data_IF_202562608015
#
_entry.id   IF_202562608015
#
_cell.length_a   1.000
_cell.length_b   1.000
_cell.length_c   1.000
_cell.angle_alpha   90.00
_cell.angle_beta   90.00
_cell.angle_gamma   90.00
#
_symmetry.space_group_name_H-M   'P 1'
#
loop_
_entity.id
_entity.type
_entity.pdbx_description
1 polymer ?
#
# COMPACT_ATOMS: atom_id res chain seq x y z
N UNK A 1 -33.22 -80.36 -46.89
CA UNK A 1 -32.18 -80.88 -46.46
C UNK A 1 -31.37 -80.73 -47.85
N UNK A 2 -29.80 -80.38 -47.35
CA UNK A 2 -29.53 -79.49 -46.26
C UNK A 2 -28.55 -77.83 -47.11
N UNK A 3 -28.63 -77.37 -45.90
CA UNK A 3 -27.43 -76.36 -46.28
C UNK A 3 -26.57 -75.17 -47.20
N UNK A 4 -26.60 -74.10 -46.77
CA UNK A 4 -25.59 -73.18 -46.37
C UNK A 4 -24.79 -72.98 -47.07
N UNK A 5 -23.83 -71.95 -47.37
CA UNK A 5 -24.01 -70.65 -46.07
C UNK A 5 -23.50 -68.88 -46.80
N UNK A 6 -23.93 -68.24 -46.36
CA UNK A 6 -23.42 -67.00 -46.82
C UNK A 6 -22.18 -66.67 -45.93
N UNK A 7 -20.84 -65.73 -46.73
CA UNK A 7 -20.15 -65.29 -46.05
C UNK A 7 -20.04 -63.49 -46.29
N UNK A 8 -20.45 -62.84 -44.99
CA UNK A 8 -20.60 -61.59 -45.35
C UNK A 8 -19.19 -60.98 -44.85
N UNK A 9 -17.96 -59.86 -45.63
CA UNK A 9 -17.38 -59.31 -45.22
C UNK A 9 -17.17 -58.01 -45.02
N UNK A 10 -17.33 -57.51 -43.50
CA UNK A 10 -17.61 -56.24 -43.15
C UNK A 10 -16.24 -55.88 -42.83
N UNK A 11 -15.89 -55.08 -43.62
CA UNK A 11 -13.97 -54.50 -43.60
C UNK A 11 -14.26 -53.47 -43.01
N UNK A 12 -13.98 -53.31 -41.32
CA UNK A 12 -14.25 -52.37 -39.96
C UNK A 12 -12.81 -51.82 -40.23
N UNK A 13 -12.71 -50.58 -41.19
CA UNK A 13 -11.57 -49.48 -40.74
C UNK A 13 -11.81 -48.45 -39.32
N UNK A 14 -10.84 -49.43 -38.65
CA UNK A 14 -10.76 -48.87 -37.26
C UNK A 14 -10.11 -47.19 -37.42
N UNK A 15 -10.98 -46.56 -36.98
CA UNK A 15 -10.54 -44.47 -36.88
C UNK A 15 -9.54 -44.81 -35.48
N UNK A 16 -8.08 -45.13 -36.04
CA UNK A 16 -7.52 -44.43 -34.05
C UNK A 16 -7.68 -43.12 -34.05
N UNK A 17 -8.71 -42.74 -33.02
CA UNK A 17 -8.83 -41.20 -32.32
C UNK A 17 -7.36 -41.29 -31.29
N UNK A 18 -6.08 -40.34 -31.99
CA UNK A 18 -4.80 -40.47 -31.39
C UNK A 18 -5.33 -39.19 -29.68
N UNK A 19 -5.92 -39.72 -28.92
CA UNK A 19 -6.00 -38.61 -28.01
C UNK A 19 -4.65 -38.20 -27.36
N UNK A 20 -4.38 -37.30 -27.88
CA UNK A 20 -3.22 -36.37 -27.03
C UNK A 20 -3.51 -36.43 -25.49
N UNK A 21 -2.43 -37.09 -24.88
CA UNK A 21 -2.98 -36.34 -23.42
C UNK A 21 -2.43 -35.15 -23.13
N UNK A 22 -3.58 -34.28 -22.77
CA UNK A 22 -3.33 -33.14 -22.52
C UNK A 22 -2.29 -33.07 -20.73
N UNK A 23 -1.33 -32.52 -20.85
CA UNK A 23 -0.10 -32.96 -19.60
C UNK A 23 -0.68 -31.76 -18.91
N UNK A 24 -0.94 -31.98 -17.93
CA UNK A 24 -1.51 -31.05 -16.60
C UNK A 24 -0.32 -30.70 -15.76
N UNK A 25 0.59 -29.43 -15.93
CA UNK A 25 1.61 -29.38 -15.06
C UNK A 25 1.44 -28.65 -13.78
N UNK A 26 1.71 -29.41 -12.80
CA UNK A 26 1.67 -28.89 -11.33
C UNK A 26 2.48 -27.67 -11.06
N UNK A 27 1.54 -26.85 -10.37
CA UNK A 27 2.42 -25.69 -10.32
C UNK A 27 3.92 -25.29 -9.58
N UNK A 28 4.06 -26.33 -9.31
CA UNK A 28 5.55 -26.80 -8.40
C UNK A 28 6.52 -26.81 -9.75
N UNK A 29 6.16 -27.47 -10.99
CA UNK A 29 7.06 -28.07 -12.12
C UNK A 29 7.87 -26.33 -12.73
N UNK A 30 6.61 -25.53 -12.49
CA UNK A 30 6.57 -23.94 -12.90
C UNK A 30 7.55 -23.25 -12.21
N UNK A 31 7.45 -23.19 -10.92
CA UNK A 31 8.21 -22.05 -9.82
C UNK A 31 9.36 -21.92 -10.11
N UNK A 32 10.06 -20.71 -10.53
CA UNK A 32 10.91 -19.80 -10.59
C UNK A 32 10.80 -18.65 -11.50
N UNK A 33 12.00 -18.09 -11.62
CA UNK A 33 11.54 -16.93 -12.65
C UNK A 33 11.96 -16.81 -13.94
N UNK A 34 11.72 -16.82 -15.10
CA UNK A 34 11.60 -16.73 -16.61
C UNK A 34 11.55 -15.84 -17.48
N UNK A 35 12.43 -15.51 -18.69
CA UNK A 35 12.04 -14.73 -19.18
C UNK A 35 12.26 -15.29 -21.37
N UNK A 36 12.04 -14.37 -21.67
CA UNK A 36 11.33 -14.73 -22.87
C UNK A 36 10.59 -13.80 -23.99
N UNK A 37 9.88 -14.49 -24.69
CA UNK A 37 8.66 -13.82 -25.69
C UNK A 37 7.17 -14.74 -25.42
N UNK A 38 6.44 -13.67 -25.23
CA UNK A 38 4.54 -13.87 -25.86
C UNK A 38 4.72 -13.37 -27.08
N UNK A 39 3.93 -13.94 -28.09
CA UNK A 39 4.39 -13.36 -29.73
C UNK A 39 5.40 -12.88 -29.66
N UNK A 40 5.49 -11.69 -29.88
CA UNK A 40 6.79 -10.97 -30.37
C UNK A 40 7.23 -9.88 -29.13
N UNK A 41 6.95 -9.83 -28.29
CA UNK A 41 7.09 -8.83 -27.18
C UNK A 41 8.33 -9.93 -26.11
N UNK A 42 8.51 -9.05 -25.83
CA UNK A 42 9.68 -9.92 -24.40
C UNK A 42 9.26 -9.62 -23.39
N UNK A 43 9.11 -10.48 -22.61
CA UNK A 43 8.28 -10.59 -21.11
C UNK A 43 9.04 -10.66 -20.16
N UNK A 44 9.20 -10.61 -19.06
CA UNK A 44 9.58 -11.48 -17.54
C UNK A 44 8.40 -12.02 -16.82
N UNK A 45 8.82 -13.18 -16.89
CA UNK A 45 7.71 -14.16 -15.80
C UNK A 45 7.73 -14.21 -14.57
N UNK A 46 7.10 -15.14 -13.52
CA UNK A 46 7.48 -15.48 -12.25
C UNK A 46 6.36 -16.44 -11.89
N UNK A 47 6.23 -17.44 -11.66
CA UNK A 47 5.42 -18.66 -11.35
C UNK A 47 6.21 -19.08 -9.29
N UNK A 48 4.83 -18.82 -8.83
CA UNK A 48 5.57 -19.16 -7.32
C UNK A 48 4.64 -20.52 -7.36
N UNK A 49 5.22 -21.45 -6.23
CA UNK A 49 4.96 -22.70 -5.41
C UNK A 49 3.63 -23.22 -5.48
N UNK A 50 2.64 -22.21 -5.18
CA UNK A 50 1.17 -22.29 -5.05
C UNK A 50 0.00 -21.77 -6.06
N UNK A 51 0.66 -22.32 -7.19
CA UNK A 51 -0.20 -21.62 -7.98
C UNK A 51 -0.84 -19.85 -8.44
N UNK A 52 0.37 -19.23 -7.81
CA UNK A 52 -0.14 -17.84 -8.10
C UNK A 52 1.53 -17.29 -8.81
N UNK A 53 1.27 -15.66 -9.53
CA UNK A 53 2.20 -15.78 -10.56
C UNK A 53 2.13 -14.51 -11.02
N UNK A 54 3.47 -13.79 -11.53
CA UNK A 54 3.28 -12.24 -12.45
C UNK A 54 3.88 -12.27 -13.15
N UNK A 55 3.59 -12.17 -14.43
CA UNK A 55 4.37 -11.34 -15.39
C UNK A 55 4.64 -9.67 -15.80
N UNK A 56 5.44 -9.18 -16.30
CA UNK A 56 5.47 -8.05 -17.09
C UNK A 56 6.02 -8.00 -18.93
N UNK A 57 5.30 -7.45 -19.34
CA UNK A 57 6.36 -7.46 -20.52
C UNK A 57 7.20 -5.90 -20.53
N UNK A 58 8.81 -6.16 -20.80
CA UNK A 58 9.96 -5.59 -20.28
C UNK A 58 9.92 -4.51 -20.94
N UNK A 59 9.19 -3.73 -22.04
CA UNK A 59 8.97 -2.70 -22.31
C UNK A 59 8.00 -1.42 -21.14
N UNK A 60 7.01 -2.18 -20.44
CA UNK A 60 5.96 -1.50 -19.96
C UNK A 60 6.36 -1.58 -18.28
N UNK A 61 6.87 -2.42 -17.69
CA UNK A 61 7.17 -2.88 -16.22
C UNK A 61 6.06 -2.67 -15.35
N UNK A 62 4.65 -2.98 -15.86
CA UNK A 62 4.10 -3.21 -15.21
C UNK A 62 3.25 -5.06 -15.14
N UNK A 63 2.82 -5.21 -14.25
CA UNK A 63 2.92 -6.63 -13.15
C UNK A 63 1.59 -6.83 -13.51
N UNK A 64 1.68 -7.74 -14.50
CA UNK A 64 -0.39 -8.46 -14.32
C UNK A 64 0.19 -10.09 -13.93
N UNK A 65 -0.81 -10.08 -13.01
CA UNK A 65 -1.17 -11.35 -11.82
C UNK A 65 -1.66 -12.61 -12.70
N UNK A 66 -0.66 -13.57 -12.32
CA UNK A 66 -1.46 -14.79 -12.79
C UNK A 66 -1.91 -15.79 -11.57
N UNK A 67 -2.95 -16.12 -12.05
CA UNK A 67 -2.85 -17.40 -10.96
C UNK A 67 -3.62 -18.95 -11.56
N UNK A 68 -3.15 -20.12 -11.16
CA UNK A 68 -3.69 -21.08 -11.75
C UNK A 68 -4.88 -21.58 -11.58
N UNK A 69 -5.87 -22.02 -12.86
CA UNK A 69 -7.37 -22.39 -12.97
C UNK A 69 -7.54 -23.71 -13.83
N UNK A 70 -7.71 -24.43 -13.08
CA UNK A 70 -8.59 -25.65 -14.31
C UNK A 70 -7.03 -26.02 -15.28
N UNK A 71 -5.84 -25.79 -14.83
CA UNK A 71 -4.62 -26.30 -15.58
C UNK A 71 -4.19 -25.09 -16.68
N UNK A 72 -5.07 -24.12 -16.39
CA UNK A 72 -4.89 -22.70 -17.27
C UNK A 72 -4.08 -21.74 -15.95
N UNK A 73 -3.06 -20.95 -16.58
CA UNK A 73 -2.60 -19.93 -15.68
C UNK A 73 -3.46 -18.58 -16.02
N UNK A 74 -4.42 -18.42 -15.71
CA UNK A 74 -4.94 -17.28 -15.54
C UNK A 74 -4.79 -15.56 -15.43
N UNK A 75 -4.54 -14.30 -16.23
CA UNK A 75 -4.83 -12.95 -16.22
C UNK A 75 -5.53 -12.97 -15.37
N UNK A 76 -5.07 -11.98 -14.21
CA UNK A 76 -6.37 -11.08 -13.36
C UNK A 76 -6.99 -10.66 -14.58
N UNK A 77 -8.81 -10.83 -13.82
CA UNK A 77 -9.73 -9.56 -14.77
C UNK A 77 -10.27 -10.76 -15.66
N UNK A 78 -9.49 -12.02 -15.93
CA UNK A 78 -9.86 -12.97 -17.04
C UNK A 78 -9.48 -12.23 -18.43
N UNK A 79 -8.70 -11.65 -18.55
CA UNK A 79 -7.91 -10.95 -19.81
C UNK A 79 -6.88 -11.47 -21.14
N UNK A 80 -6.90 -12.77 -20.09
CA UNK A 80 -5.83 -13.63 -20.76
C UNK A 80 -5.52 -15.01 -20.25
N UNK A 81 -5.03 -15.93 -21.01
CA UNK A 81 -5.05 -17.42 -20.19
C UNK A 81 -3.90 -17.70 -20.78
N UNK A 82 -2.81 -18.58 -20.22
CA UNK A 82 -1.91 -19.45 -20.61
C UNK A 82 -1.90 -20.66 -20.13
N UNK A 83 -1.25 -21.50 -21.13
CA UNK A 83 -1.11 -22.81 -21.29
C UNK A 83 -0.11 -23.16 -21.75
N UNK A 84 0.62 -24.05 -21.31
CA UNK A 84 2.03 -24.98 -21.70
C UNK A 84 2.16 -26.21 -22.02
N UNK A 85 3.12 -26.31 -23.11
CA UNK A 85 2.62 -27.79 -24.21
C UNK A 85 3.86 -28.58 -22.92
N UNK A 86 5.23 -27.57 -23.20
CA UNK A 86 6.42 -28.44 -22.86
C UNK A 86 7.00 -27.43 -21.96
N UNK A 87 7.07 -28.23 -20.54
CA UNK A 87 7.92 -27.68 -19.23
C UNK A 87 9.36 -28.53 -19.04
N UNK A 88 10.53 -28.24 -19.09
CA UNK A 88 11.60 -28.45 -18.57
C UNK A 88 12.21 -27.79 -17.64
N UNK A 89 13.92 -27.96 -16.92
CA UNK A 89 13.96 -27.26 -15.76
C UNK A 89 14.82 -25.95 -16.65
N UNK A 90 14.99 -25.80 -17.81
CA UNK A 90 15.88 -24.73 -18.36
C UNK A 90 14.77 -23.77 -19.61
N UNK A 91 13.81 -24.60 -19.63
CA UNK A 91 12.96 -23.90 -21.03
C UNK A 91 11.28 -24.54 -20.90
N UNK A 92 10.52 -23.34 -21.31
CA UNK A 92 9.23 -23.61 -21.20
C UNK A 92 8.49 -23.18 -22.34
N UNK A 93 7.52 -23.73 -23.03
CA UNK A 93 7.11 -23.25 -24.14
C UNK A 93 5.45 -23.68 -23.95
N UNK A 94 5.03 -22.46 -24.79
CA UNK A 94 3.58 -22.72 -24.54
C UNK A 94 2.79 -21.88 -25.52
N UNK A 95 1.33 -21.45 -24.79
CA UNK A 95 0.50 -20.36 -25.40
C UNK A 95 0.16 -19.32 -24.70
N UNK A 96 -0.48 -18.58 -25.15
CA UNK A 96 -1.28 -17.23 -24.88
C UNK A 96 -2.78 -17.34 -25.48
N UNK A 97 -3.86 -17.12 -25.35
CA UNK A 97 -4.98 -16.48 -25.79
C UNK A 97 -6.22 -16.26 -24.81
N UNK A 98 -6.70 -15.12 -25.67
CA UNK A 98 -7.98 -14.39 -24.57
C UNK A 98 -9.33 -15.17 -24.11
N UNK A 99 -9.60 -16.36 -25.28
CA UNK A 99 -10.47 -17.17 -25.08
C UNK A 99 -10.13 -18.10 -26.34
N UNK A 100 -11.12 -18.96 -25.97
CA UNK A 100 -10.92 -20.07 -27.05
C UNK A 100 -11.11 -19.80 -28.64
N UNK A 101 -11.70 -19.15 -28.94
CA UNK A 101 -12.45 -18.66 -30.23
C UNK A 101 -10.78 -17.78 -30.82
N UNK A 102 -10.35 -16.77 -30.05
CA UNK A 102 -9.60 -15.57 -29.63
C UNK A 102 -7.83 -16.15 -30.70
N UNK A 103 -7.15 -15.72 -31.70
CA UNK A 103 -6.13 -15.80 -31.82
C UNK A 103 -4.97 -16.45 -30.67
N UNK A 104 -4.09 -17.10 -30.53
CA UNK A 104 -3.18 -18.12 -29.71
C UNK A 104 -1.97 -17.42 -30.01
N UNK A 105 -0.93 -16.95 -29.06
CA UNK A 105 0.27 -16.30 -29.55
C UNK A 105 1.57 -17.43 -28.92
N UNK A 106 2.36 -17.43 -29.39
CA UNK A 106 3.32 -18.31 -28.85
C UNK A 106 3.72 -18.05 -28.11
N UNK A 107 4.21 -18.72 -26.54
CA UNK A 107 5.08 -18.53 -25.65
C UNK A 107 6.07 -18.93 -25.77
N UNK A 108 7.28 -18.55 -25.14
CA UNK A 108 8.50 -19.12 -25.16
C UNK A 108 9.65 -18.46 -24.22
N UNK A 109 9.77 -19.35 -23.22
CA UNK A 109 10.62 -18.64 -21.97
C UNK A 109 12.26 -19.30 -21.64
N UNK A 110 13.06 -18.89 -21.40
CA UNK A 110 14.19 -19.58 -20.54
C UNK A 110 14.51 -19.58 -19.29
N UNK A 111 14.58 -19.98 -18.36
CA UNK A 111 14.78 -19.84 -16.87
C UNK A 111 16.13 -19.07 -16.87
N UNK A 112 15.24 -17.76 -15.87
CA UNK A 112 16.17 -16.96 -15.16
C UNK A 112 16.95 -17.12 -13.86
N UNK A 113 18.13 -17.21 -13.85
CA UNK A 113 19.07 -17.73 -12.29
C UNK A 113 18.77 -16.35 -11.75
N UNK A 114 18.62 -16.20 -10.16
CA UNK A 114 18.36 -15.32 -9.59
C UNK A 114 19.73 -15.32 -8.78
N UNK A 115 20.73 -13.96 -8.44
CA UNK A 115 21.44 -13.95 -7.95
C UNK A 115 21.47 -13.68 -6.60
N UNK A 116 20.19 -13.82 -6.16
CA UNK A 116 19.89 -14.12 -4.51
C UNK A 116 19.33 -15.58 -3.92
N UNK A 117 19.64 -16.76 -4.83
CA UNK A 117 19.35 -17.80 -4.99
C UNK A 117 17.39 -18.36 -4.54
N UNK A 118 16.81 -17.23 -4.82
CA UNK A 118 15.38 -17.15 -4.70
C UNK A 118 14.47 -17.60 -5.59
N UNK A 119 13.72 -18.27 -5.58
CA UNK A 119 12.87 -18.78 -6.64
C UNK A 119 11.55 -18.48 -7.15
N UNK A 120 10.92 -17.85 -6.33
CA UNK A 120 10.08 -16.85 -6.12
C UNK A 120 9.87 -15.47 -6.42
N UNK A 121 8.57 -15.00 -6.92
CA UNK A 121 8.56 -13.34 -7.09
C UNK A 121 9.00 -12.40 -6.56
N UNK A 122 9.10 -13.21 -5.19
CA UNK A 122 10.23 -11.80 -4.34
C UNK A 122 11.72 -11.56 -4.86
N UNK A 123 12.42 -12.71 -5.44
CA UNK A 123 13.83 -12.40 -6.09
C UNK A 123 13.78 -11.55 -6.50
N UNK A 124 15.27 -10.55 -6.63
CA UNK A 124 16.48 -9.87 -7.69
C UNK A 124 15.95 -10.44 -9.17
N UNK A 125 16.06 -11.04 -9.65
CA UNK A 125 15.81 -11.63 -11.22
C UNK A 125 14.35 -11.22 -11.39
N UNK A 126 13.80 -11.05 -10.83
CA UNK A 126 12.22 -10.71 -10.87
C UNK A 126 11.80 -8.98 -10.69
N UNK A 127 12.86 -8.40 -9.59
CA UNK A 127 12.03 -7.54 -9.27
C UNK A 127 12.96 -6.31 -9.62
N UNK A 128 14.43 -6.26 -9.66
CA UNK A 128 15.53 -5.47 -10.16
C UNK A 128 14.94 -4.41 -11.30
N UNK A 129 14.00 -5.16 -12.51
CA UNK A 129 14.01 -4.15 -13.16
C UNK A 129 12.63 -3.14 -13.00
N UNK A 130 12.36 -3.77 -11.95
CA UNK A 130 10.79 -2.96 -11.51
C UNK A 130 11.33 -1.46 -9.81
N UNK A 131 12.40 -2.26 -9.88
CA UNK A 131 12.92 -0.88 -8.79
C UNK A 131 13.72 0.25 -9.22
N UNK A 132 12.66 0.56 -9.73
CA UNK A 132 13.54 1.83 -10.32
C UNK A 132 13.06 3.38 -9.61
N UNK A 133 13.82 4.20 -9.25
CA UNK A 133 13.90 5.33 -8.82
C UNK A 133 12.30 6.45 -9.44
N UNK A 134 11.33 6.96 -8.82
CA UNK A 134 9.98 7.24 -8.75
C UNK A 134 10.61 8.47 -9.49
N UNK A 135 9.86 9.30 -9.86
CA UNK A 135 10.01 10.81 -10.74
C UNK A 135 8.75 10.95 -9.79
N UNK A 136 8.97 12.42 -8.84
CA UNK A 136 8.01 13.78 -8.34
C UNK A 136 6.70 13.86 -9.62
N UNK A 137 5.76 13.56 -9.46
CA UNK A 137 4.28 14.41 -10.37
C UNK A 137 3.68 14.64 -9.38
N UNK A 138 3.21 15.79 -10.11
CA UNK A 138 2.02 17.16 -9.42
C UNK A 138 0.68 16.70 -9.99
N UNK A 139 -0.26 16.82 -8.96
CA UNK A 139 -1.71 17.01 -9.23
C UNK A 139 -1.83 18.68 -9.64
N UNK A 140 -3.24 18.38 -9.78
CA UNK A 140 -4.02 19.57 -9.85
C UNK A 140 -4.05 21.02 -8.52
N UNK A 141 -4.10 22.23 -8.50
CA UNK A 141 -4.32 22.66 -7.77
C UNK A 141 -5.54 23.00 -6.71
N UNK A 142 -5.73 22.66 -5.85
CA UNK A 142 -7.22 22.94 -5.25
C UNK A 142 -7.28 24.01 -4.57
N UNK A 143 -8.21 24.53 -3.85
CA UNK A 143 -8.25 25.74 -2.93
C UNK A 143 -8.91 25.26 -1.62
N UNK A 144 -7.73 25.59 -0.32
CA UNK A 144 -8.18 24.98 1.15
C UNK A 144 -7.89 26.24 1.34
N UNK A 145 -9.39 27.11 2.17
CA UNK A 145 -9.51 28.59 3.05
C UNK A 145 -8.74 29.90 2.19
N UNK A 146 -7.72 30.47 3.00
CA UNK A 146 -6.68 31.28 1.87
C UNK A 146 -5.41 30.68 1.55
N UNK A 147 -5.34 29.32 0.98
CA UNK A 147 -4.08 29.14 0.29
C UNK A 147 -5.02 27.57 -0.78
N UNK A 148 -3.81 27.54 -1.25
CA UNK A 148 -4.41 26.40 -2.39
C UNK A 148 -2.88 24.78 -2.06
N UNK A 149 -3.57 24.26 -2.14
CA UNK A 149 -2.43 22.75 -2.06
C UNK A 149 -3.02 21.56 -3.05
N UNK A 150 -1.87 21.02 -3.65
CA UNK A 150 -2.10 19.95 -4.81
C UNK A 150 -1.30 18.58 -4.10
N UNK A 151 -2.04 17.38 -4.34
CA UNK A 151 -1.45 16.02 -4.11
C UNK A 151 -0.57 15.78 -5.00
N UNK A 152 1.04 15.55 -4.40
CA UNK A 152 2.01 14.50 -5.04
C UNK A 152 2.25 13.17 -4.83
N UNK A 153 2.66 12.35 -5.84
CA UNK A 153 2.58 11.41 -5.99
C UNK A 153 4.31 10.74 -6.52
N UNK A 154 4.90 10.07 -5.52
CA UNK A 154 6.40 9.31 -5.64
C UNK A 154 6.44 7.88 -5.55
N UNK A 155 6.16 7.47 -6.96
CA UNK A 155 5.82 5.80 -6.99
C UNK A 155 4.45 5.56 -6.69
N UNK A 156 4.02 5.11 -5.87
CA UNK A 156 2.56 4.47 -5.11
C UNK A 156 2.70 5.12 -3.62
N UNK A 157 3.34 6.44 -3.59
CA UNK A 157 3.19 7.16 -2.22
C UNK A 157 2.60 8.48 -2.76
N UNK A 158 1.43 9.36 -1.97
CA UNK A 158 0.90 10.21 -2.04
C UNK A 158 1.46 11.42 -0.77
N UNK A 159 2.04 12.53 -1.27
CA UNK A 159 2.25 13.68 -0.26
C UNK A 159 1.39 14.61 -0.63
N UNK A 160 1.63 15.67 -0.75
CA UNK A 160 0.91 17.00 -0.38
C UNK A 160 1.68 18.36 -0.62
N UNK A 161 1.40 19.63 -1.45
CA UNK A 161 2.17 20.65 -1.73
C UNK A 161 1.54 21.24 -1.39
N UNK A 162 1.94 22.82 -0.88
CA UNK A 162 1.39 24.73 -0.89
C UNK A 162 1.41 25.24 -1.65
N UNK A 163 0.69 26.43 -1.47
CA UNK A 163 1.02 27.44 -2.24
C UNK A 163 0.21 28.52 -1.65
N UNK A 164 0.74 29.64 -1.06
CA UNK A 164 0.03 31.10 -0.22
C UNK A 164 1.10 31.83 0.04
N UNK A 165 0.99 33.32 -0.19
CA UNK A 165 1.63 34.31 0.08
C UNK A 165 2.27 33.92 1.50
N UNK A 166 2.48 33.21 2.60
CA UNK A 166 3.49 33.19 3.83
C UNK A 166 4.21 31.93 3.88
N UNK A 167 5.39 33.37 3.85
CA UNK A 167 6.58 32.52 4.59
C UNK A 167 7.78 31.50 4.52
N UNK A 168 6.60 30.59 5.38
CA UNK A 168 6.83 29.74 5.87
C UNK A 168 6.67 28.11 5.00
N UNK A 169 5.80 28.68 3.81
CA UNK A 169 5.03 27.81 3.00
C UNK A 169 6.67 26.91 2.04
N UNK A 170 7.42 27.25 1.86
CA UNK A 170 8.31 27.15 1.19
C UNK A 170 9.01 26.00 2.00
N UNK A 171 9.40 26.15 3.16
CA UNK A 171 10.11 25.48 4.19
C UNK A 171 8.96 24.19 4.54
N UNK A 172 7.88 24.55 4.27
CA UNK A 172 7.10 23.23 4.92
C UNK A 172 6.73 22.51 3.67
N UNK A 173 6.96 22.85 2.06
CA UNK A 173 6.74 22.08 1.03
C UNK A 173 8.30 21.17 0.79
N UNK A 174 9.32 21.74 1.62
CA UNK A 174 10.52 21.28 1.30
C UNK A 174 10.07 19.81 2.02
N UNK A 175 10.41 20.19 3.50
CA UNK A 175 9.75 19.10 4.95
C UNK A 175 9.10 18.25 4.22
N UNK A 176 7.59 18.21 3.60
CA UNK A 176 7.03 17.23 2.99
C UNK A 176 7.31 16.61 1.82
N UNK A 177 8.14 17.57 0.88
CA UNK A 177 8.54 16.36 -0.11
C UNK A 177 10.13 15.61 0.24
N UNK A 178 10.63 16.35 1.14
CA UNK A 178 11.93 15.20 1.55
C UNK A 178 11.31 13.78 2.23
N UNK A 179 9.88 14.00 3.06
CA UNK A 179 9.30 12.92 3.92
C UNK A 179 8.58 11.85 2.49
N UNK A 180 8.29 12.29 1.49
CA UNK A 180 7.02 11.67 0.48
C UNK A 180 8.59 11.18 -0.69
N UNK A 181 9.89 11.34 -0.42
CA UNK A 181 10.86 10.96 -1.31
C UNK A 181 11.62 10.35 -0.88
N UNK A 182 11.60 10.06 0.55
CA UNK A 182 12.31 9.59 1.30
C UNK A 182 13.31 8.01 1.15
N UNK A 183 14.55 7.89 1.18
CA UNK A 183 14.93 6.66 0.47
C UNK A 183 14.90 5.53 1.06
N UNK A 184 14.59 5.78 2.32
CA UNK A 184 14.41 4.24 3.30
C UNK A 184 12.63 4.14 3.54
N UNK A 185 11.81 4.63 2.95
CA UNK A 185 10.67 5.07 3.00
C UNK A 185 10.47 4.12 1.24
N UNK A 186 11.31 4.36 0.34
CA UNK A 186 11.11 3.90 -0.96
C UNK A 186 11.72 2.54 -0.94
N UNK A 187 12.95 1.89 -0.15
CA UNK A 187 12.98 0.56 0.09
C UNK A 187 11.95 -0.29 0.38
N UNK A 188 11.37 0.62 1.82
CA UNK A 188 10.40 -0.60 2.18
C UNK A 188 9.15 -0.56 1.39
N UNK A 189 9.00 0.19 0.09
CA UNK A 189 8.17 -0.09 -0.59
C UNK A 189 8.23 -1.07 -1.48
N UNK A 190 9.39 -1.45 -2.12
CA UNK A 190 9.94 -2.49 -2.70
C UNK A 190 10.20 -3.94 -1.93
N UNK A 191 10.44 -3.74 -0.77
CA UNK A 191 10.55 -4.86 0.23
C UNK A 191 8.87 -5.66 0.54
N UNK A 192 8.02 -4.48 0.59
CA UNK A 192 6.55 -4.81 0.47
C UNK A 192 6.09 -5.59 -0.67
N UNK A 193 6.10 -5.11 -2.08
CA UNK A 193 5.71 -5.18 -3.52
C UNK A 193 6.70 -7.08 -3.18
N UNK A 194 8.18 -6.79 -3.10
CA UNK A 194 8.15 -8.48 -3.60
C UNK A 194 7.59 -9.34 -2.01
N UNK A 195 7.49 -8.81 -1.35
CA UNK A 195 7.00 -9.63 -0.08
C UNK A 195 5.46 -10.03 -0.58
N UNK A 196 4.63 -8.97 -1.45
CA UNK A 196 3.49 -9.34 -2.10
C UNK A 196 3.11 -10.44 -3.14
N UNK A 197 4.73 -10.13 -4.16
CA UNK A 197 4.67 -10.87 -5.05
C UNK A 197 5.01 -12.54 -4.76
N UNK A 198 5.92 -12.44 -3.73
CA UNK A 198 6.28 -14.08 -3.37
C UNK A 198 4.93 -14.88 -2.53
N UNK A 199 4.19 -13.86 -2.48
CA UNK A 199 2.63 -14.90 -1.47
C UNK A 199 1.59 -14.76 -2.24
N UNK A 200 1.24 -13.91 -3.04
CA UNK A 200 0.51 -14.10 -3.71
C UNK A 200 0.38 -13.51 -5.28
N UNK A 201 1.66 -13.52 -5.99
CA UNK A 201 1.85 -13.39 -7.29
C UNK A 201 1.12 -11.72 -7.50
N UNK A 202 1.19 -10.77 -6.84
CA UNK A 202 0.42 -9.11 -7.05
C UNK A 202 1.04 -8.06 -6.54
N UNK A 203 1.06 -7.21 -7.46
CA UNK A 203 1.43 -6.10 -6.64
C UNK A 203 0.15 -5.20 -5.74
N UNK A 204 0.58 -5.64 -4.77
CA UNK A 204 -0.50 -4.79 -3.65
C UNK A 204 0.90 -4.00 -3.07
N UNK A 205 0.06 -2.28 -2.81
CA UNK A 205 1.08 -1.50 -2.24
C UNK A 205 0.85 -0.69 -1.38
N UNK A 206 0.97 -0.04 -0.31
CA UNK A 206 0.36 0.74 0.67
C UNK A 206 -0.67 1.83 -0.05
N UNK A 207 -1.42 1.70 0.90
CA UNK A 207 -2.59 2.45 0.74
C UNK A 207 -2.39 4.22 1.48
N UNK A 208 -1.98 5.22 0.53
CA UNK A 208 -1.83 6.30 1.44
C UNK A 208 -2.47 7.61 0.67
N UNK A 209 -2.45 8.57 1.67
CA UNK A 209 -3.03 10.05 1.37
C UNK A 209 -2.43 11.10 2.30
N UNK A 210 -2.14 12.17 1.89
CA UNK A 210 -2.13 13.19 2.24
C UNK A 210 -3.16 14.21 2.22
N UNK A 211 -3.32 15.03 3.47
CA UNK A 211 -4.69 16.13 3.66
C UNK A 211 -4.30 17.24 4.09
N UNK A 212 -4.89 18.50 3.98
CA UNK A 212 -4.99 19.47 5.05
C UNK A 212 -5.93 19.70 6.29
N UNK A 213 -5.94 19.20 7.57
CA UNK A 213 -6.60 19.13 7.92
C UNK A 213 -7.16 20.50 9.21
N UNK A 214 -6.17 21.37 8.84
CA UNK A 214 -6.22 22.73 9.80
C UNK A 214 -5.58 24.08 9.24
N UNK A 215 -6.24 24.85 8.97
CA UNK A 215 -5.41 26.34 8.94
C UNK A 215 -5.98 26.71 9.54
N UNK A 216 -5.04 28.60 10.34
CA UNK A 216 -5.26 29.36 10.31
C UNK A 216 -4.40 30.77 10.23
N UNK A 217 -3.97 32.11 10.81
CA UNK A 217 -3.01 32.85 10.55
C UNK A 217 -1.52 32.52 10.63
N UNK A 218 -1.65 31.33 11.43
CA UNK A 218 -0.47 31.37 12.18
C UNK A 218 0.27 29.88 12.13
N UNK A 219 -0.40 28.66 12.09
CA UNK A 219 -0.16 27.88 11.34
C UNK A 219 -1.20 26.88 10.28
N UNK A 220 -0.55 25.60 10.10
CA UNK A 220 -0.89 24.51 9.10
C UNK A 220 -0.83 23.35 9.40
N UNK A 221 -1.81 22.52 9.45
CA UNK A 221 -1.70 21.06 10.04
C UNK A 221 -1.77 20.18 8.76
N UNK A 222 -1.13 18.88 8.77
CA UNK A 222 -1.28 17.96 7.71
C UNK A 222 -1.52 16.70 8.19
N UNK A 223 -2.35 15.85 7.87
CA UNK A 223 -2.33 14.55 7.67
C UNK A 223 -1.74 13.16 7.32
N UNK A 224 -0.80 12.87 7.21
CA UNK A 224 -0.33 11.82 6.62
C UNK A 224 -0.73 10.18 7.10
N UNK A 225 -1.38 9.83 5.74
CA UNK A 225 -1.83 8.25 6.37
C UNK A 225 -0.74 7.70 5.29
N UNK A 226 -0.90 5.77 6.34
CA UNK A 226 -0.64 4.91 5.83
C UNK A 226 -0.94 3.60 5.64
N UNK A 227 -1.48 2.84 5.12
CA UNK A 227 -1.65 1.57 5.10
C UNK A 227 -1.06 0.41 4.84
N UNK A 228 -0.11 0.00 5.66
CA UNK A 228 0.87 -0.87 4.59
C UNK A 228 0.29 -2.23 4.92
N UNK A 229 0.37 -2.46 3.35
CA UNK A 229 -0.13 -4.16 2.93
C UNK A 229 0.55 -5.35 3.41
N UNK A 230 -0.70 -5.97 3.54
CA UNK A 230 -0.75 -7.40 4.26
C UNK A 230 -0.43 -7.22 5.78
N UNK A 231 -0.69 -6.47 6.43
CA UNK A 231 -0.75 -6.13 7.59
C UNK A 231 -1.99 -5.86 8.55
N UNK A 232 -3.01 -5.89 7.62
CA UNK A 232 -4.23 -6.18 8.32
C UNK A 232 -4.49 -4.42 9.40
N UNK A 233 -5.56 -4.40 9.86
CA UNK A 233 -5.22 -3.13 10.96
C UNK A 233 -4.27 -2.81 11.79
N UNK A 234 -2.92 -3.70 11.42
CA UNK A 234 -1.73 -3.38 12.61
C UNK A 234 -1.03 -2.83 11.31
N UNK A 235 -1.65 -2.57 9.90
CA UNK A 235 -0.75 -1.92 9.16
C UNK A 235 -0.83 -0.23 9.28
N UNK A 236 -1.94 -0.03 9.83
CA UNK A 236 -2.80 1.54 9.71
C UNK A 236 -1.20 2.78 10.69
N UNK A 237 -1.46 3.63 10.33
CA UNK A 237 0.17 4.58 10.64
C UNK A 237 -0.80 6.26 10.23
N UNK A 238 -1.36 7.01 11.23
CA UNK A 238 -1.81 8.10 11.12
C UNK A 238 -0.34 8.98 11.70
N UNK A 239 -0.50 10.24 11.06
CA UNK A 239 0.58 11.07 11.61
C UNK A 239 -0.06 12.59 11.56
N UNK A 240 -0.24 13.49 12.31
CA UNK A 240 -0.74 14.42 12.42
C UNK A 240 0.46 15.56 13.01
N UNK A 241 1.03 16.38 11.50
CA UNK A 241 2.37 16.84 11.44
C UNK A 241 1.25 18.27 11.63
N UNK A 242 1.99 19.86 12.30
CA UNK A 242 1.39 20.93 12.42
C UNK A 242 2.75 21.99 11.89
N UNK A 243 2.45 22.88 11.51
CA UNK A 243 3.35 23.90 10.95
C UNK A 243 3.67 25.21 11.20
N UNK A 244 4.36 25.79 11.56
CA UNK A 244 4.31 27.39 11.50
C UNK A 244 4.57 28.12 10.03
N UNK A 245 3.32 28.58 10.15
CA UNK A 245 3.39 29.59 8.94
C UNK A 245 4.37 30.72 8.46
N UNK A 246 5.04 31.08 9.46
CA UNK A 246 5.94 31.93 9.20
C UNK A 246 7.74 31.45 8.86
N UNK A 247 7.58 30.88 9.60
CA UNK A 247 9.39 30.20 9.37
C UNK A 247 8.74 28.85 9.20
N UNK A 248 8.00 28.09 8.99
CA UNK A 248 7.83 26.57 8.06
C UNK A 248 8.44 25.59 9.19
N UNK A 249 8.55 25.89 10.34
CA UNK A 249 8.87 24.43 11.01
C UNK A 249 7.81 23.42 11.69
N UNK A 250 7.87 22.58 11.68
CA UNK A 250 7.17 21.21 11.87
C UNK A 250 6.99 21.43 13.49
N UNK A 251 6.14 21.60 14.05
CA UNK A 251 5.85 20.95 15.81
C UNK A 251 4.51 19.63 15.59
N UNK A 252 4.13 19.23 16.80
CA UNK A 252 3.18 18.94 17.31
C UNK A 252 2.53 19.62 18.39
N UNK A 253 0.97 20.24 18.43
CA UNK A 253 0.72 20.34 19.63
C UNK A 253 0.39 19.95 20.80
N UNK A 254 1.31 18.94 21.22
CA UNK A 254 1.44 18.08 22.26
C UNK A 254 2.31 19.60 22.90
N UNK A 255 3.33 19.53 22.55
CA UNK A 255 4.60 20.73 23.21
C UNK A 255 3.94 21.51 23.59
N UNK A 256 2.14 22.12 23.69
CA UNK A 256 1.94 23.06 24.45
C UNK A 256 1.56 22.73 25.90
N UNK A 257 1.76 21.41 25.99
CA UNK A 257 1.05 20.70 27.73
C UNK A 257 2.30 19.67 28.24
N UNK A 258 3.40 19.87 27.74
CA UNK A 258 4.27 18.89 27.83
C UNK A 258 5.61 19.88 27.96
N UNK A 259 6.01 19.90 29.15
CA UNK A 259 7.34 20.92 29.28
C UNK A 259 8.41 20.50 28.98
N UNK A 260 8.93 19.34 29.55
CA UNK A 260 10.25 18.22 29.66
C UNK A 260 10.49 17.21 28.60
N UNK A 261 9.31 17.30 27.48
CA UNK A 261 9.60 16.39 26.11
C UNK A 261 10.24 17.26 25.47
N UNK A 262 11.35 16.88 24.62
CA UNK A 262 11.90 17.53 23.30
C UNK A 262 10.82 17.77 22.06
N UNK A 263 11.33 18.61 21.79
CA UNK A 263 10.61 18.66 20.11
C UNK A 263 10.61 17.45 19.50
N UNK A 264 11.88 17.02 18.62
CA UNK A 264 12.34 15.90 18.09
C UNK A 264 11.39 14.62 18.83
N UNK A 265 11.17 14.07 19.59
CA UNK A 265 10.45 12.70 20.70
C UNK A 265 8.76 13.19 20.34
N UNK A 266 8.45 14.38 20.08
CA UNK A 266 7.00 14.98 19.65
C UNK A 266 6.56 14.75 18.44
N UNK A 267 7.60 14.64 17.74
CA UNK A 267 7.80 14.26 16.09
C UNK A 267 7.57 12.81 15.75
N UNK A 268 8.36 12.08 16.85
CA UNK A 268 8.50 10.86 16.85
C UNK A 268 7.25 10.34 17.11
N UNK A 269 6.60 10.63 18.03
CA UNK A 269 5.42 9.87 19.31
C UNK A 269 4.26 10.85 18.94
N UNK A 270 3.59 10.73 18.47
CA UNK A 270 2.27 10.71 17.68
C UNK A 270 0.96 11.39 19.20
N UNK A 271 1.39 10.34 20.04
CA UNK A 271 -0.04 9.82 21.02
C UNK A 271 0.57 10.22 22.06
N UNK A 272 0.02 10.59 23.42
CA UNK A 272 0.83 10.63 24.86
C UNK A 272 -0.72 11.07 25.70
N UNK A 273 0.10 10.12 27.01
CA UNK A 273 -0.59 9.98 28.21
C UNK A 273 -1.29 11.47 28.95
N UNK A 274 -2.43 11.41 28.84
CA UNK A 274 -2.99 13.52 29.13
C UNK A 274 -2.26 13.44 30.81
N UNK A 275 -1.73 15.02 30.66
CA UNK A 275 -1.25 15.22 32.12
C UNK A 275 -2.44 15.43 33.03
N UNK A 276 -1.84 14.89 34.40
CA UNK A 276 -2.47 14.52 35.40
C UNK A 276 -3.89 15.70 35.69
N UNK A 277 -3.77 16.73 35.79
CA UNK A 277 -4.98 17.70 35.72
C UNK A 277 -5.53 18.35 34.74
N UNK A 278 -5.05 17.53 33.61
CA UNK A 278 -5.79 17.95 32.72
C UNK A 278 -7.01 16.66 31.95
N UNK A 279 -6.86 15.42 32.73
CA UNK A 279 -7.12 14.01 32.49
C UNK A 279 -8.56 14.38 33.70
N UNK A 280 -7.90 14.94 35.02
CA UNK A 280 -8.56 14.73 36.15
C UNK A 280 -10.39 16.30 35.00
N UNK A 281 -10.05 16.97 34.30
CA UNK A 281 -10.62 18.03 33.77
C UNK A 281 -11.64 17.10 32.73
N UNK A 282 -10.69 16.40 32.10
CA UNK A 282 -11.61 15.68 30.92
C UNK A 282 -12.43 14.83 32.02
N UNK A 283 -12.50 13.91 32.15
CA UNK A 283 -13.25 13.07 33.41
C UNK A 283 -13.88 13.29 34.39
N UNK A 284 -13.80 14.94 34.67
CA UNK A 284 -14.17 15.05 35.50
C UNK A 284 -16.47 14.64 35.36
N UNK A 285 -16.51 13.91 36.62
CA UNK A 285 -18.24 13.32 36.41
C UNK A 285 -18.58 12.33 35.29
N UNK A 286 -17.25 11.76 34.50
CA UNK A 286 -17.44 10.60 34.35
C UNK A 286 -17.34 9.27 34.83
N UNK A 287 -18.77 8.60 34.97
CA UNK A 287 -18.49 7.05 35.19
C UNK A 287 -17.59 6.43 34.71
N UNK A 288 -17.09 5.13 35.16
CA UNK A 288 -16.74 4.32 34.12
C UNK A 288 -17.81 3.76 33.77
N UNK A 289 -17.84 3.42 32.38
CA UNK A 289 -18.59 2.71 31.69
C UNK A 289 -18.00 0.80 32.14
N UNK A 290 -19.50 0.40 32.85
CA UNK A 290 -19.05 -1.05 32.70
C UNK A 290 -18.60 -2.12 31.59
N UNK A 291 -19.19 -1.18 30.27
CA UNK A 291 -18.77 -1.93 29.58
C UNK A 291 -17.94 -1.36 28.24
N UNK A 292 -16.81 -0.55 28.72
CA UNK A 292 -15.75 0.32 28.76
C UNK A 292 -14.99 0.25 30.00
N UNK A 293 -14.83 -0.87 30.49
CA UNK A 293 -13.41 -0.47 31.56
C UNK A 293 -12.47 -0.16 30.66
N UNK A 294 -11.65 0.33 29.80
CA UNK A 294 -10.87 0.82 28.91
C UNK A 294 -10.41 2.50 29.33
N UNK A 295 -12.18 3.30 29.07
CA UNK A 295 -12.21 4.36 29.23
C UNK A 295 -11.56 5.11 30.72
N UNK A 296 -10.90 5.01 31.53
CA UNK A 296 -10.58 5.97 32.34
C UNK A 296 -9.48 6.98 32.31
N UNK A 297 -9.38 7.15 31.01
CA UNK A 297 -8.12 8.47 30.92
C UNK A 297 -6.94 8.00 30.51
N UNK A 298 -6.43 6.57 31.21
CA UNK A 298 -5.27 6.05 31.57
C UNK A 298 -4.44 5.94 30.14
N UNK A 299 -5.51 5.85 28.92
CA UNK A 299 -4.40 5.83 27.26
C UNK A 299 -3.66 6.96 27.01
N UNK A 300 -3.16 6.96 25.48
CA UNK A 300 -2.65 7.56 24.87
C UNK A 300 -3.41 7.88 24.04
N UNK A 301 -3.26 9.66 23.59
CA UNK A 301 -4.13 10.53 22.99
C UNK A 301 -3.16 11.56 21.99
N UNK A 302 -4.16 11.37 20.85
CA UNK A 302 -3.69 12.09 19.90
C UNK A 302 -4.49 13.46 20.17
N UNK A 303 -3.76 14.70 19.60
CA UNK A 303 -4.28 15.85 19.77
C UNK A 303 -3.83 16.68 18.47
N UNK A 304 -5.63 16.98 18.25
CA UNK A 304 -4.87 18.09 16.78
C UNK A 304 -5.66 19.55 16.91
N UNK A 305 -5.43 20.17 15.67
CA UNK A 305 -5.82 21.70 15.52
C UNK A 305 -7.42 21.68 14.74
N UNK A 306 -8.31 22.26 15.46
CA UNK A 306 -9.59 22.43 15.02
C UNK A 306 -10.19 24.14 14.50
N UNK A 307 -11.24 24.12 13.83
CA UNK A 307 -11.32 25.69 13.95
C UNK A 307 -11.88 25.79 14.87
N UNK A 308 -10.83 27.29 15.93
CA UNK A 308 -11.01 27.46 17.06
C UNK A 308 -11.10 26.33 18.42
N UNK A 309 -10.78 25.48 18.10
CA UNK A 309 -10.71 24.26 18.80
C UNK A 309 -9.92 23.23 19.14
N UNK A 310 -9.64 22.66 20.24
CA UNK A 310 -8.56 21.81 20.00
C UNK A 310 -8.66 20.20 20.70
N UNK A 311 -8.78 18.84 19.81
CA UNK A 311 -9.03 18.15 19.94
C UNK A 311 -8.34 17.11 20.65
N UNK A 312 -8.47 16.36 21.74
CA UNK A 312 -8.13 15.32 22.27
C UNK A 312 -8.49 13.92 21.73
N UNK A 313 -8.22 13.02 21.65
CA UNK A 313 -8.86 11.60 20.90
C UNK A 313 -8.03 10.50 21.39
N UNK A 314 -8.53 9.36 22.16
CA UNK A 314 -7.62 8.17 22.54
C UNK A 314 -7.22 7.58 21.42
N UNK A 315 -6.42 6.99 20.83
CA UNK A 315 -5.75 6.52 20.14
C UNK A 315 -6.23 4.50 20.29
N UNK A 316 -6.80 4.75 18.84
CA UNK A 316 -7.99 3.53 18.55
C UNK A 316 -6.86 1.95 19.27
N UNK A 317 -8.02 1.61 19.92
CA UNK A 317 -8.03 -0.27 20.41
C UNK A 317 -8.69 -0.96 19.64
N UNK A 318 -9.71 -0.56 18.51
CA UNK A 318 -11.05 -1.09 18.43
C UNK A 318 -11.75 -2.16 19.20
N UNK A 319 -12.08 -1.62 20.38
CA UNK A 319 -12.96 -2.28 21.06
C UNK A 319 -14.38 -1.47 21.28
N UNK A 320 -13.90 -0.09 20.59
CA UNK A 320 -15.40 1.23 20.42
C UNK A 320 -15.48 2.03 21.73
N UNK A 321 -14.33 2.12 21.99
CA UNK A 321 -14.80 2.60 24.31
C UNK A 321 -14.04 4.04 23.84
N UNK A 322 -13.35 4.13 22.64
CA UNK A 322 -12.19 5.22 22.71
C UNK A 322 -13.04 6.55 22.77
N UNK A 323 -12.14 7.65 24.06
CA UNK A 323 -12.76 8.63 24.21
C UNK A 323 -12.23 10.25 23.54
N UNK A 324 -12.77 10.92 23.08
CA UNK A 324 -12.75 12.59 22.39
C UNK A 324 -13.08 13.11 23.46
N UNK A 325 -12.40 14.69 23.02
CA UNK A 325 -12.76 16.03 24.25
C UNK A 325 -12.55 17.25 23.16
N UNK A 326 -13.29 17.96 23.15
CA UNK A 326 -12.57 18.74 22.55
C UNK A 326 -12.85 20.19 23.13
N UNK A 327 -11.89 21.19 23.57
CA UNK A 327 -11.75 22.12 24.59
C UNK A 327 -11.97 23.36 23.76
N UNK A 328 -12.29 24.05 23.93
CA UNK A 328 -11.87 26.02 23.11
C UNK A 328 -10.30 25.99 23.94
N UNK A 329 -9.25 27.10 23.04
CA UNK A 329 -8.20 27.19 23.95
C UNK A 329 -8.30 28.05 25.68
N UNK A 330 -9.18 28.55 25.57
CA UNK A 330 -9.49 28.90 26.80
C UNK A 330 -10.01 28.02 27.81
N UNK A 331 -10.55 27.39 27.59
CA UNK A 331 -10.49 25.82 28.59
C UNK A 331 -9.28 25.09 28.86
N UNK A 332 -8.34 24.99 27.63
CA UNK A 332 -7.26 24.21 27.80
C UNK A 332 -6.01 25.05 28.09
N UNK A 333 -6.29 26.42 28.50
CA UNK A 333 -5.09 27.40 28.51
C UNK A 333 -4.52 27.05 30.63
N UNK A 334 -5.31 26.80 31.10
CA UNK A 334 -5.35 26.12 32.69
C UNK A 334 -3.83 25.06 32.79
N UNK A 335 -4.16 24.07 31.94
CA UNK A 335 -3.33 22.63 31.78
C UNK A 335 -2.00 23.10 30.71
N UNK A 336 -1.70 24.06 29.77
CA UNK A 336 -0.82 24.45 29.02
C UNK A 336 0.08 24.79 30.04
N UNK A 337 1.81 24.45 29.40
CA UNK A 337 3.04 25.34 29.89
C UNK A 337 3.05 26.92 29.74
N UNK A 338 3.86 27.68 29.89
CA UNK A 338 3.52 28.85 29.82
C UNK A 338 3.49 29.17 28.31
N UNK A 339 4.66 28.47 27.55
CA UNK A 339 4.74 28.71 25.71
C UNK A 339 3.49 28.15 25.38
N UNK A 340 3.07 27.19 25.86
CA UNK A 340 1.54 26.92 25.19
C UNK A 340 0.43 27.53 25.56
N UNK A 341 0.28 27.97 26.54
CA UNK A 341 -0.71 29.70 26.47
C UNK A 341 -0.18 30.38 25.85
N UNK A 342 0.73 30.88 25.26
CA UNK A 342 0.85 31.95 23.89
C UNK A 342 0.27 31.29 22.64
N UNK A 343 0.65 29.92 22.27
CA UNK A 343 0.62 29.35 21.36
C UNK A 343 -1.25 29.52 21.24
N UNK A 344 -2.09 28.81 22.73
CA UNK A 344 -3.34 28.92 22.05
C UNK A 344 -4.31 30.11 22.05
N UNK A 345 -3.62 30.85 22.60
CA UNK A 345 -4.13 32.79 22.53
C UNK A 345 -4.28 32.79 20.58
N UNK A 346 -3.18 32.02 19.85
CA UNK A 346 -2.58 32.24 18.75
C UNK A 346 -3.99 31.73 17.37
N UNK A 347 -4.77 30.71 18.75
CA UNK A 347 -5.81 29.32 18.06
C UNK A 347 -7.68 30.46 18.04
N UNK A 348 -7.51 31.81 19.43
CA UNK A 348 -8.52 32.62 19.51
C UNK A 348 -9.19 33.32 17.81
#
# INVERSE_FOLDING_TARGET
MPTRMLFSVLSSSLLLASTLPLHSFAANELTGIWQGQLGKSKVRVCFNQYGTGSYYYQRYLTPIRLEQQDELWKEEGNTGNWQFDTVTPQKLSGHWFKDSASKSFPVQLERAISPDDVEDCGADAYNLPLETTPKLSRGKWQPYENIEYRPLTFGTEVGIEFKGPQTGILAINQWLEHKLTDEAQLAQTFDTRRRMLAQMGSFVTDETFAEPIFINQHWLSVRLYRWAAGYGANGISQEFVSFSLTDGKPFHPWQWFLADTKPQSMLDSMSHPLPPALREKLFAGKGLDPECPSSDGSGYYQLTLEAKTIKFWETPRGDGCEQEFVLSPQEAMPFATQWGQTQLKLLE
#
